data_IF_520700877441
#
_entry.id   IF_520700877441
#
_cell.length_a   1.000
_cell.length_b   1.000
_cell.length_c   1.000
_cell.angle_alpha   90.00
_cell.angle_beta   90.00
_cell.angle_gamma   90.00
#
_symmetry.space_group_name_H-M   'P 1'
#
loop_
_entity.id
_entity.type
_entity.pdbx_description
1 polymer ?
#
# COMPACT_ATOMS: atom_id res chain seq x y z
N UNK A 1 107.87 -80.73 -120.16
CA UNK A 1 108.19 -80.03 -119.38
C UNK A 1 109.05 -80.92 -118.67
N UNK A 2 110.84 -79.67 -118.28
CA UNK A 2 111.81 -80.39 -117.70
C UNK A 2 111.29 -80.99 -116.01
N UNK A 3 112.00 -81.58 -115.56
CA UNK A 3 111.79 -82.41 -114.25
C UNK A 3 111.60 -81.10 -113.08
N UNK A 4 112.17 -80.37 -113.16
CA UNK A 4 112.15 -78.59 -112.52
C UNK A 4 111.36 -77.60 -112.54
N UNK A 5 110.54 -77.74 -113.38
CA UNK A 5 109.30 -76.96 -114.43
C UNK A 5 107.86 -78.01 -113.86
N UNK A 6 107.95 -79.50 -113.08
CA UNK A 6 106.86 -80.04 -112.89
C UNK A 6 106.73 -80.10 -111.27
N UNK A 7 108.24 -79.77 -110.79
CA UNK A 7 108.57 -79.59 -109.26
C UNK A 7 107.95 -78.04 -109.05
N UNK A 8 108.47 -76.82 -109.66
CA UNK A 8 107.37 -75.82 -109.43
C UNK A 8 106.32 -75.76 -109.57
N UNK A 9 105.52 -76.54 -110.40
CA UNK A 9 104.04 -76.46 -110.92
C UNK A 9 103.90 -77.14 -109.92
N UNK A 10 104.07 -78.15 -109.44
CA UNK A 10 103.44 -79.24 -107.95
C UNK A 10 103.62 -78.00 -106.88
N UNK A 11 104.50 -77.71 -107.17
CA UNK A 11 104.57 -76.24 -105.49
C UNK A 11 103.61 -75.44 -105.49
N UNK A 12 103.15 -75.02 -106.75
CA UNK A 12 102.28 -73.98 -106.96
C UNK A 12 100.67 -74.29 -106.60
N UNK A 13 100.39 -75.37 -107.12
CA UNK A 13 99.20 -76.25 -107.21
C UNK A 13 98.86 -76.81 -105.40
N UNK A 14 100.13 -77.15 -104.67
CA UNK A 14 100.05 -77.47 -103.51
C UNK A 14 99.88 -75.93 -102.70
N UNK A 15 100.59 -74.91 -103.03
CA UNK A 15 100.67 -73.66 -102.42
C UNK A 15 98.87 -72.93 -102.47
N UNK A 16 98.70 -73.53 -104.00
CA UNK A 16 97.10 -72.50 -104.08
C UNK A 16 96.00 -73.78 -103.25
N UNK A 17 96.29 -75.16 -102.97
CA UNK A 17 95.40 -76.27 -102.34
C UNK A 17 95.63 -75.86 -100.81
N UNK A 18 96.99 -75.23 -100.17
CA UNK A 18 96.76 -75.38 -98.94
C UNK A 18 95.75 -74.18 -98.63
N UNK A 19 96.26 -72.70 -99.75
CA UNK A 19 95.05 -71.73 -100.10
C UNK A 19 93.88 -71.02 -99.70
N UNK A 20 92.99 -72.44 -100.39
CA UNK A 20 92.01 -73.01 -100.62
C UNK A 20 91.58 -73.83 -99.22
N UNK A 21 92.74 -74.43 -98.86
CA UNK A 21 92.39 -75.03 -97.25
C UNK A 21 92.00 -73.92 -96.21
N UNK A 22 92.83 -72.86 -96.27
CA UNK A 22 92.61 -71.64 -95.60
C UNK A 22 91.59 -70.80 -95.46
N UNK A 23 91.38 -70.59 -96.89
CA UNK A 23 90.14 -69.86 -97.22
C UNK A 23 88.68 -70.72 -96.81
N UNK A 24 88.59 -71.84 -97.06
CA UNK A 24 87.59 -72.75 -96.72
C UNK A 24 87.55 -72.83 -94.99
N UNK A 25 88.48 -72.68 -94.35
CA UNK A 25 88.74 -72.86 -93.06
C UNK A 25 88.22 -71.32 -92.40
N UNK A 26 88.83 -70.31 -93.08
CA UNK A 26 88.36 -69.36 -92.59
C UNK A 26 86.63 -68.76 -92.55
N UNK A 27 86.15 -69.06 -93.85
CA UNK A 27 85.09 -69.29 -94.47
C UNK A 27 83.94 -70.02 -93.74
N UNK A 28 84.43 -71.11 -92.98
CA UNK A 28 84.01 -71.96 -91.98
C UNK A 28 83.84 -71.72 -90.55
N UNK A 29 85.04 -70.97 -90.13
CA UNK A 29 84.82 -70.36 -89.05
C UNK A 29 84.05 -68.90 -88.84
N UNK A 30 83.66 -68.25 -90.12
CA UNK A 30 83.22 -67.37 -90.09
C UNK A 30 81.44 -67.18 -90.31
N UNK A 31 81.31 -68.73 -90.50
CA UNK A 31 79.60 -69.01 -90.75
C UNK A 31 79.62 -69.77 -89.59
N UNK A 32 80.23 -70.53 -88.75
CA UNK A 32 80.34 -70.86 -87.23
C UNK A 32 79.80 -69.67 -86.22
N UNK A 33 81.37 -68.82 -86.74
CA UNK A 33 80.46 -67.63 -85.58
C UNK A 33 79.42 -66.55 -85.47
N UNK A 34 78.85 -66.80 -87.21
CA UNK A 34 77.66 -66.07 -87.58
C UNK A 34 76.23 -66.55 -87.24
N UNK A 35 76.58 -68.08 -87.33
CA UNK A 35 75.60 -68.70 -86.44
C UNK A 35 75.16 -68.45 -84.66
N UNK A 36 76.45 -68.89 -84.58
CA UNK A 36 76.45 -68.73 -82.84
C UNK A 36 76.37 -67.16 -82.35
N UNK A 37 76.37 -66.20 -83.27
CA UNK A 37 75.82 -65.16 -83.10
C UNK A 37 74.34 -64.77 -83.22
N UNK A 38 73.66 -65.16 -84.02
CA UNK A 38 72.25 -65.15 -84.80
C UNK A 38 71.73 -66.71 -83.74
N UNK A 39 72.32 -67.61 -83.06
CA UNK A 39 71.84 -68.33 -81.86
C UNK A 39 71.46 -67.33 -81.08
N UNK A 40 72.60 -66.52 -80.94
CA UNK A 40 72.68 -65.97 -79.31
C UNK A 40 71.40 -64.38 -79.29
N UNK A 41 71.65 -63.81 -80.61
CA UNK A 41 70.60 -62.71 -80.68
C UNK A 41 69.07 -63.07 -80.81
N UNK A 42 68.72 -64.27 -81.60
CA UNK A 42 67.54 -65.09 -81.57
C UNK A 42 67.04 -65.62 -80.34
N UNK A 43 67.85 -66.17 -79.35
CA UNK A 43 67.83 -66.31 -77.44
C UNK A 43 67.64 -64.64 -76.92
N UNK A 44 68.55 -63.49 -77.12
CA UNK A 44 68.24 -62.46 -76.51
C UNK A 44 66.89 -61.92 -76.54
N UNK A 45 66.31 -62.20 -77.86
CA UNK A 45 65.28 -61.38 -78.70
C UNK A 45 64.17 -62.67 -78.12
N UNK A 46 64.14 -63.67 -77.47
CA UNK A 46 63.33 -64.78 -77.46
C UNK A 46 62.78 -64.20 -75.74
N UNK A 47 64.08 -63.95 -75.04
CA UNK A 47 64.18 -63.81 -73.33
C UNK A 47 63.40 -62.52 -73.11
N UNK A 48 63.95 -60.88 -74.27
CA UNK A 48 63.04 -59.71 -74.12
C UNK A 48 61.76 -59.92 -74.65
N UNK A 49 61.50 -60.76 -75.47
CA UNK A 49 59.96 -60.88 -75.82
C UNK A 49 59.19 -61.63 -74.71
N UNK A 50 59.73 -62.51 -73.84
CA UNK A 50 59.07 -63.06 -72.58
C UNK A 50 59.14 -61.94 -71.69
N UNK A 51 60.05 -61.14 -71.48
CA UNK A 51 60.11 -59.99 -69.87
C UNK A 51 58.98 -58.68 -70.29
N UNK A 52 59.14 -58.75 -71.72
CA UNK A 52 57.75 -57.65 -72.07
C UNK A 52 56.27 -58.17 -71.91
N UNK A 53 56.26 -59.52 -72.44
CA UNK A 53 54.81 -60.42 -71.94
C UNK A 53 55.03 -60.34 -70.58
N UNK A 54 56.02 -60.37 -69.84
CA UNK A 54 55.86 -60.69 -68.10
C UNK A 54 55.29 -59.20 -67.84
N UNK A 55 55.86 -57.96 -68.16
CA UNK A 55 55.38 -56.97 -67.74
C UNK A 55 54.01 -56.05 -68.59
N UNK A 56 53.63 -57.21 -69.21
CA UNK A 56 52.33 -56.65 -69.38
C UNK A 56 50.83 -57.31 -68.90
N UNK A 57 51.33 -58.24 -68.72
CA UNK A 57 50.96 -59.04 -67.66
C UNK A 57 50.77 -58.65 -66.24
N UNK A 58 52.10 -57.63 -65.39
CA UNK A 58 52.40 -57.32 -64.50
C UNK A 58 51.39 -55.90 -64.12
N UNK A 59 51.06 -54.99 -66.04
CA UNK A 59 50.64 -53.87 -66.11
C UNK A 59 48.96 -54.19 -65.73
N UNK A 60 48.24 -55.35 -67.00
CA UNK A 60 47.24 -55.53 -66.54
C UNK A 60 46.97 -55.76 -65.27
N UNK A 61 47.65 -57.09 -64.34
CA UNK A 61 47.21 -57.23 -62.77
C UNK A 61 47.33 -55.55 -61.73
N UNK A 62 48.17 -55.05 -62.03
CA UNK A 62 48.52 -53.80 -61.33
C UNK A 62 46.68 -52.57 -61.98
N UNK A 63 46.28 -53.04 -63.08
CA UNK A 63 45.20 -52.50 -63.58
C UNK A 63 43.43 -53.09 -63.06
N UNK A 64 43.50 -54.58 -62.95
CA UNK A 64 42.82 -54.54 -62.04
C UNK A 64 42.52 -54.32 -60.64
N UNK A 65 43.89 -54.40 -60.03
CA UNK A 65 44.00 -53.98 -58.60
C UNK A 65 43.59 -52.09 -58.48
N UNK A 66 43.94 -51.59 -58.84
CA UNK A 66 43.59 -50.06 -59.18
C UNK A 66 41.80 -49.84 -59.38
N UNK A 67 41.34 -50.60 -60.43
CA UNK A 67 40.06 -51.04 -60.56
C UNK A 67 39.03 -51.51 -59.54
N UNK A 68 39.99 -52.36 -58.70
CA UNK A 68 39.26 -52.92 -57.46
C UNK A 68 39.20 -52.20 -56.43
N UNK A 69 40.13 -51.68 -56.25
CA UNK A 69 40.03 -50.59 -54.76
C UNK A 69 39.55 -48.98 -55.50
N UNK A 70 39.23 -48.81 -56.29
CA UNK A 70 38.70 -47.76 -56.86
C UNK A 70 37.20 -48.13 -56.80
N UNK A 71 36.41 -49.69 -57.08
CA UNK A 71 34.87 -49.68 -56.61
C UNK A 71 35.02 -49.91 -55.18
N UNK A 72 36.22 -50.20 -54.60
CA UNK A 72 36.28 -50.55 -52.95
C UNK A 72 35.92 -49.11 -51.89
N UNK A 73 36.59 -48.48 -52.56
CA UNK A 73 36.07 -46.80 -52.00
C UNK A 73 35.10 -46.06 -52.38
N UNK A 74 34.81 -46.74 -53.89
CA UNK A 74 33.39 -45.84 -54.06
C UNK A 74 32.12 -46.51 -53.55
N UNK A 75 32.53 -47.71 -53.35
CA UNK A 75 31.20 -48.57 -51.89
C UNK A 75 31.25 -47.89 -50.95
N UNK A 76 32.55 -47.57 -50.19
CA UNK A 76 32.77 -47.22 -48.81
C UNK A 76 32.22 -45.72 -48.98
N UNK A 77 31.97 -44.68 -49.72
CA UNK A 77 32.18 -43.44 -50.04
C UNK A 77 30.09 -43.72 -50.25
N UNK A 78 29.95 -44.49 -50.59
CA UNK A 78 28.57 -44.59 -50.14
C UNK A 78 27.53 -45.12 -49.32
N UNK A 79 28.62 -46.15 -48.93
CA UNK A 79 27.93 -46.30 -47.60
C UNK A 79 28.06 -45.22 -46.77
N UNK A 80 29.14 -44.29 -46.41
CA UNK A 80 29.29 -42.96 -45.72
C UNK A 80 28.18 -41.95 -45.78
N UNK A 81 28.07 -41.80 -47.20
CA UNK A 81 26.77 -40.84 -47.56
C UNK A 81 25.67 -41.44 -47.26
N UNK A 82 25.23 -42.61 -47.12
CA UNK A 82 24.09 -43.15 -46.68
C UNK A 82 23.71 -42.93 -45.09
N UNK A 83 24.83 -43.71 -44.34
CA UNK A 83 24.94 -43.43 -42.89
C UNK A 83 24.74 -42.28 -42.74
N UNK A 84 25.46 -40.96 -43.44
CA UNK A 84 25.32 -39.23 -42.66
C UNK A 84 23.46 -38.78 -42.98
N UNK A 85 23.50 -39.38 -43.96
CA UNK A 85 21.82 -39.07 -44.22
C UNK A 85 20.89 -39.46 -43.34
N UNK A 86 21.12 -41.21 -43.37
CA UNK A 86 20.06 -41.60 -41.81
C UNK A 86 20.36 -40.51 -40.76
N UNK A 87 21.67 -40.28 -40.17
CA UNK A 87 21.95 -39.96 -38.91
C UNK A 87 21.40 -38.73 -38.99
N UNK A 88 21.48 -38.03 -40.34
CA UNK A 88 20.77 -36.84 -40.39
C UNK A 88 19.40 -36.68 -40.25
N UNK A 89 18.53 -37.49 -40.75
CA UNK A 89 17.62 -37.80 -40.21
C UNK A 89 16.65 -38.46 -39.14
N UNK A 90 17.56 -39.48 -38.12
CA UNK A 90 17.26 -39.17 -36.91
C UNK A 90 17.30 -38.40 -36.14
N UNK A 91 18.61 -37.46 -36.31
CA UNK A 91 18.68 -36.39 -35.02
C UNK A 91 17.68 -35.38 -35.48
N UNK A 92 17.32 -35.45 -36.66
CA UNK A 92 16.24 -34.17 -37.16
C UNK A 92 14.99 -35.00 -36.57
N UNK A 93 14.53 -36.31 -36.58
CA UNK A 93 13.70 -36.62 -35.88
C UNK A 93 13.44 -36.54 -34.35
N UNK A 94 14.66 -36.93 -33.99
CA UNK A 94 14.82 -36.45 -32.50
C UNK A 94 14.49 -35.07 -32.04
N UNK A 95 15.20 -34.04 -33.03
CA UNK A 95 15.04 -32.91 -32.41
C UNK A 95 13.83 -32.16 -32.38
N UNK A 96 12.67 -33.17 -33.81
CA UNK A 96 11.25 -32.80 -33.78
C UNK A 96 10.83 -33.31 -32.54
N UNK A 97 11.23 -34.53 -31.83
CA UNK A 97 10.26 -34.84 -30.36
C UNK A 97 10.79 -33.86 -29.63
N UNK A 98 11.94 -33.81 -29.42
CA UNK A 98 12.27 -33.10 -27.85
C UNK A 98 11.78 -31.43 -28.02
N UNK A 99 11.28 -30.93 -29.20
CA UNK A 99 10.61 -29.92 -29.42
C UNK A 99 9.36 -29.80 -29.10
N UNK A 100 8.89 -31.13 -29.68
CA UNK A 100 7.47 -31.31 -29.40
C UNK A 100 7.34 -31.32 -27.84
N UNK A 101 7.91 -32.05 -27.38
CA UNK A 101 7.37 -32.53 -25.93
C UNK A 101 7.81 -31.30 -24.92
N UNK A 102 8.93 -30.35 -25.13
CA UNK A 102 8.95 -28.59 -25.03
C UNK A 102 7.78 -28.08 -25.19
N UNK A 103 7.04 -28.25 -26.11
CA UNK A 103 6.14 -27.71 -26.30
C UNK A 103 4.81 -28.06 -25.00
N UNK A 104 4.52 -29.61 -25.40
CA UNK A 104 3.47 -29.94 -24.70
C UNK A 104 4.10 -29.43 -22.85
N UNK A 105 5.41 -29.80 -22.57
CA UNK A 105 5.47 -28.83 -21.21
C UNK A 105 4.81 -27.84 -20.97
N UNK A 106 5.39 -27.06 -21.37
CA UNK A 106 5.04 -25.05 -21.37
C UNK A 106 3.67 -25.22 -21.57
N UNK A 107 2.56 -26.05 -22.40
CA UNK A 107 1.28 -25.85 -23.01
C UNK A 107 0.89 -26.42 -21.41
N UNK A 108 1.09 -27.10 -20.63
CA UNK A 108 0.57 -27.90 -19.53
C UNK A 108 1.05 -26.98 -18.06
N UNK A 109 2.22 -26.15 -17.99
CA UNK A 109 2.63 -25.39 -17.11
C UNK A 109 1.39 -24.17 -17.39
N UNK A 110 1.78 -23.24 -18.53
CA UNK A 110 0.75 -22.82 -18.93
C UNK A 110 -0.87 -22.70 -18.16
N UNK A 111 -1.48 -23.87 -18.77
CA UNK A 111 -2.49 -24.30 -18.12
C UNK A 111 -2.79 -24.25 -16.33
N UNK A 112 -1.42 -24.68 -15.65
CA UNK A 112 -1.67 -24.75 -14.17
C UNK A 112 -1.52 -23.42 -13.77
N UNK A 113 -0.84 -23.06 -14.28
CA UNK A 113 -0.53 -21.20 -14.01
C UNK A 113 -2.16 -20.40 -14.10
N UNK A 114 -2.87 -20.92 -15.23
CA UNK A 114 -4.08 -20.09 -15.56
C UNK A 114 -4.96 -20.78 -14.36
N UNK A 115 -4.99 -21.72 -14.19
CA UNK A 115 -6.11 -22.69 -12.88
C UNK A 115 -5.66 -22.12 -11.14
N UNK A 116 -4.16 -21.75 -11.58
CA UNK A 116 -3.65 -21.30 -9.96
C UNK A 116 -4.24 -19.79 -9.72
N UNK A 117 -4.26 -18.82 -10.91
CA UNK A 117 -4.80 -17.38 -10.83
C UNK A 117 -6.20 -17.37 -10.86
N UNK A 118 -6.68 -18.40 -11.30
CA UNK A 118 -8.35 -18.45 -11.32
C UNK A 118 -8.65 -18.99 -9.86
N UNK A 119 -7.53 -19.70 -8.91
CA UNK A 119 -7.81 -20.34 -7.51
C UNK A 119 -7.39 -19.22 -6.78
N UNK A 120 -6.06 -18.36 -6.81
CA UNK A 120 -5.85 -17.14 -6.32
C UNK A 120 -7.08 -15.95 -6.11
N UNK A 121 -7.66 -16.12 -7.40
CA UNK A 121 -8.74 -14.66 -7.66
C UNK A 121 -10.03 -15.48 -7.16
N UNK A 122 -10.58 -16.60 -6.72
CA UNK A 122 -11.56 -16.90 -5.72
C UNK A 122 -11.28 -16.55 -4.23
N UNK A 123 -9.70 -17.21 -4.10
CA UNK A 123 -9.52 -16.68 -2.51
C UNK A 123 -9.50 -15.59 -2.00
N UNK A 124 -8.75 -14.82 -3.09
CA UNK A 124 -9.25 -13.34 -2.73
C UNK A 124 -10.36 -12.60 -2.62
N UNK A 125 -11.42 -13.43 -3.21
CA UNK A 125 -12.95 -12.58 -3.32
C UNK A 125 -13.66 -12.95 -1.80
N UNK A 126 -13.36 -14.49 -1.66
CA UNK A 126 -13.76 -14.70 -0.16
C UNK A 126 -13.34 -14.08 0.96
N UNK A 127 -11.95 -13.75 0.82
CA UNK A 127 -11.19 -13.11 1.95
C UNK A 127 -11.93 -11.48 2.17
N UNK A 128 -12.32 -11.42 0.92
CA UNK A 128 -12.88 -10.03 0.75
C UNK A 128 -14.18 -9.89 1.19
N UNK A 129 -14.96 -10.43 0.86
CA UNK A 129 -16.23 -11.17 1.30
C UNK A 129 -16.40 -11.04 2.89
N UNK A 130 -15.63 -12.01 3.55
CA UNK A 130 -15.22 -12.54 4.84
C UNK A 130 -15.22 -10.92 5.89
N UNK A 131 -14.36 -10.33 5.43
CA UNK A 131 -13.55 -9.46 5.93
C UNK A 131 -14.64 -7.71 5.94
N UNK A 132 -15.94 -8.06 4.80
CA UNK A 132 -16.36 -6.95 4.68
C UNK A 132 -17.57 -7.35 5.82
N UNK A 133 -17.88 -8.83 5.52
CA UNK A 133 -18.95 -9.62 6.68
C UNK A 133 -18.46 -9.19 8.32
N UNK A 134 -17.14 -9.72 8.44
CA UNK A 134 -16.80 -8.64 9.70
C UNK A 134 -17.01 -7.59 9.87
N UNK A 135 -16.38 -6.23 8.95
CA UNK A 135 -17.00 -5.16 9.70
C UNK A 135 -17.80 -5.00 9.46
N UNK A 136 -19.14 -5.39 8.91
CA UNK A 136 -20.36 -5.49 9.41
C UNK A 136 -20.92 -5.54 10.39
N UNK A 137 -20.33 -7.08 10.89
CA UNK A 137 -21.12 -7.07 12.19
C UNK A 137 -20.41 -6.63 13.25
N UNK A 138 -19.11 -5.70 13.02
CA UNK A 138 -18.35 -4.92 14.39
C UNK A 138 -19.00 -3.99 14.51
N UNK A 139 -19.82 -3.31 13.33
CA UNK A 139 -21.09 -2.30 12.80
C UNK A 139 -22.24 -2.22 13.42
N UNK A 140 -23.15 -3.39 13.30
CA UNK A 140 -23.87 -3.88 14.30
C UNK A 140 -23.49 -4.07 15.40
N UNK A 141 -22.84 -4.91 15.95
CA UNK A 141 -22.10 -4.81 17.75
C UNK A 141 -21.87 -3.28 18.36
N UNK A 142 -21.33 -2.49 17.48
CA UNK A 142 -21.19 -1.12 18.19
C UNK A 142 -22.62 -0.34 17.97
N UNK A 143 -23.26 -0.69 17.14
CA UNK A 143 -24.59 0.46 17.11
C UNK A 143 -25.65 -0.05 18.40
N UNK A 144 -25.54 -1.81 18.74
CA UNK A 144 -25.93 -1.97 19.82
C UNK A 144 -25.32 -1.07 21.19
N UNK A 145 -24.38 -1.26 21.07
CA UNK A 145 -23.64 -0.67 22.34
C UNK A 145 -24.19 0.60 22.72
N UNK A 146 -23.95 1.51 21.46
CA UNK A 146 -24.98 2.87 21.62
C UNK A 146 -26.05 2.81 22.07
N UNK A 147 -26.82 1.97 21.41
CA UNK A 147 -28.06 2.22 21.67
C UNK A 147 -28.33 1.47 23.24
N UNK A 148 -28.16 0.62 23.71
CA UNK A 148 -27.88 0.41 25.29
C UNK A 148 -27.39 1.89 26.27
N UNK A 149 -26.14 2.43 25.70
CA UNK A 149 -25.96 3.32 26.08
C UNK A 149 -26.32 4.79 25.88
N UNK A 150 -27.44 4.92 25.50
CA UNK A 150 -28.21 5.96 25.26
C UNK A 150 -29.42 5.67 25.46
N UNK A 151 -30.19 4.60 25.80
CA UNK A 151 -30.98 4.32 27.20
C UNK A 151 -30.84 4.09 27.88
N UNK A 152 -29.62 4.17 28.48
CA UNK A 152 -29.53 4.58 30.23
C UNK A 152 -29.34 5.75 30.39
N UNK A 153 -28.68 7.01 29.64
CA UNK A 153 -28.68 8.40 29.75
C UNK A 153 -30.22 8.96 29.41
N UNK A 154 -30.75 8.18 28.36
CA UNK A 154 -32.20 8.78 28.71
C UNK A 154 -32.87 8.45 30.44
N UNK A 155 -32.76 7.00 30.52
CA UNK A 155 -33.52 6.98 31.85
C UNK A 155 -32.56 8.02 33.14
N UNK A 156 -31.18 8.07 33.11
CA UNK A 156 -30.19 8.97 33.92
C UNK A 156 -31.85 10.12 34.00
N UNK A 157 -31.88 10.95 32.62
CA UNK A 157 -32.23 12.20 31.87
C UNK A 157 -33.52 12.52 33.12
N UNK A 158 -34.38 10.69 32.54
CA UNK A 158 -35.85 11.46 33.22
C UNK A 158 -36.28 11.06 34.33
N UNK A 159 -34.97 10.19 35.25
CA UNK A 159 -35.51 10.00 36.19
C UNK A 159 -34.65 11.70 36.97
N UNK A 160 -33.76 12.03 37.06
CA UNK A 160 -33.13 13.49 37.03
C UNK A 160 -33.94 14.49 37.02
N UNK A 161 -34.99 14.43 35.52
CA UNK A 161 -35.76 15.82 35.29
C UNK A 161 -37.21 15.51 36.25
N UNK A 162 -37.40 14.40 36.97
CA UNK A 162 -38.44 14.09 37.71
C UNK A 162 -38.35 14.20 38.77
N UNK A 163 -36.94 14.51 39.06
CA UNK A 163 -36.46 15.03 40.90
C UNK A 163 -36.48 16.05 41.27
N UNK A 164 -36.29 16.99 39.90
CA UNK A 164 -36.01 18.39 39.73
C UNK A 164 -37.96 19.20 39.80
N UNK A 165 -37.91 18.29 39.09
CA UNK A 165 -40.00 18.64 39.02
C UNK A 165 -40.50 18.51 40.48
N UNK A 166 -40.30 17.25 41.13
CA UNK A 166 -40.62 17.01 42.77
C UNK A 166 -40.18 18.18 43.60
N UNK A 167 -38.95 18.53 43.43
CA UNK A 167 -38.43 19.41 44.17
C UNK A 167 -39.06 20.64 44.42
N UNK A 168 -39.05 21.16 42.54
CA UNK A 168 -39.73 22.19 42.32
C UNK A 168 -41.14 22.23 42.68
N UNK A 169 -41.77 21.51 42.67
CA UNK A 169 -43.49 21.09 43.17
C UNK A 169 -43.20 21.23 44.64
N UNK A 170 -42.80 21.04 45.27
CA UNK A 170 -42.57 20.77 46.77
C UNK A 170 -41.80 22.31 47.41
N UNK A 171 -41.20 22.94 46.58
CA UNK A 171 -40.90 24.52 46.69
C UNK A 171 -41.92 25.28 46.63
N UNK A 172 -42.85 25.06 45.49
CA UNK A 172 -43.98 26.15 45.36
C UNK A 172 -45.24 25.71 46.25
N UNK A 173 -45.48 24.70 46.80
CA UNK A 173 -45.86 24.25 47.61
C UNK A 173 -45.79 25.12 48.94
N UNK A 174 -44.42 24.88 49.19
CA UNK A 174 -44.14 25.94 50.83
C UNK A 174 -44.36 27.15 50.60
N UNK A 175 -43.73 27.46 49.15
CA UNK A 175 -44.29 29.08 49.46
C UNK A 175 -45.50 29.60 49.10
N UNK A 176 -46.59 28.90 48.81
CA UNK A 176 -47.76 29.24 48.83
C UNK A 176 -48.20 29.09 50.16
N UNK A 177 -47.96 28.11 50.63
CA UNK A 177 -48.33 28.07 52.20
C UNK A 177 -47.69 28.64 53.38
N UNK A 178 -46.39 29.23 53.04
CA UNK A 178 -45.94 30.78 53.36
C UNK A 178 -46.68 31.73 53.50
N UNK A 179 -47.38 31.85 51.47
CA UNK A 179 -47.90 33.22 51.41
C UNK A 179 -49.23 33.38 52.04
N UNK A 180 -49.78 32.76 52.07
CA UNK A 180 -50.99 31.86 53.45
C UNK A 180 -51.44 32.58 53.99
N UNK A 181 -50.29 32.35 54.96
CA UNK A 181 -50.04 32.07 56.38
C UNK A 181 -49.65 33.61 56.56
N UNK A 182 -48.49 34.72 55.90
CA UNK A 182 -48.65 35.79 55.51
C UNK A 182 -49.56 36.56 55.57
N UNK A 183 -50.44 36.07 54.31
CA UNK A 183 -51.81 37.34 54.41
C UNK A 183 -52.72 36.81 55.12
N UNK A 184 -53.04 35.63 56.00
CA UNK A 184 -53.97 35.39 57.39
C UNK A 184 -53.41 36.44 58.56
N UNK A 185 -52.06 36.78 58.69
CA UNK A 185 -51.67 37.60 59.93
C UNK A 185 -52.03 38.75 59.17
N UNK A 186 -52.06 39.43 58.35
CA UNK A 186 -52.25 40.38 58.15
C UNK A 186 -53.78 40.58 57.94
N UNK A 187 -54.51 39.80 57.49
CA UNK A 187 -55.99 40.05 57.74
C UNK A 187 -56.63 39.76 59.08
N UNK A 188 -56.12 39.15 59.96
CA UNK A 188 -55.98 39.20 61.28
C UNK A 188 -55.32 40.51 61.97
N UNK A 189 -54.45 40.97 61.77
CA UNK A 189 -54.12 42.29 62.04
C UNK A 189 -55.15 43.58 61.64
N UNK A 190 -55.64 43.24 60.28
CA UNK A 190 -56.55 44.24 59.94
C UNK A 190 -57.71 44.45 60.37
N UNK A 191 -58.11 42.91 61.04
CA UNK A 191 -59.46 42.95 61.52
C UNK A 191 -59.43 43.21 62.72
N UNK A 192 -58.12 42.88 63.52
CA UNK A 192 -57.84 43.53 65.41
C UNK A 192 -57.91 44.88 65.14
N UNK A 193 -57.43 45.77 64.07
CA UNK A 193 -57.72 47.11 63.91
C UNK A 193 -59.10 47.90 63.83
N UNK A 194 -59.71 47.05 63.34
CA UNK A 194 -61.03 47.44 62.30
C UNK A 194 -61.84 47.19 63.70
N UNK A 195 -61.70 46.23 64.41
CA UNK A 195 -62.46 46.15 65.91
C UNK A 195 -61.96 46.53 66.71
N UNK A 196 -60.88 47.36 67.05
CA UNK A 196 -60.70 48.61 67.75
C UNK A 196 -61.08 49.59 67.36
N UNK A 197 -60.98 50.02 66.09
CA UNK A 197 -61.51 51.48 65.57
C UNK A 197 -62.86 51.19 65.77
N UNK A 198 -64.02 50.36 65.69
CA UNK A 198 -65.19 50.49 66.05
C UNK A 198 -65.52 50.52 67.36
N UNK A 199 -64.53 49.57 68.18
CA UNK A 199 -64.94 49.86 69.72
C UNK A 199 -64.75 51.35 70.31
N UNK A 200 -63.35 51.83 69.82
CA UNK A 200 -63.00 53.12 69.76
C UNK A 200 -64.57 54.46 69.34
N UNK A 201 -65.11 54.07 68.06
CA UNK A 201 -66.52 55.14 67.85
C UNK A 201 -66.97 54.80 68.50
N UNK A 202 -67.97 53.51 68.79
CA UNK A 202 -68.99 53.31 69.89
C UNK A 202 -68.68 54.12 71.33
N UNK A 203 -67.25 53.94 71.50
CA UNK A 203 -67.22 54.61 72.89
C UNK A 203 -67.05 56.30 72.45
N UNK A 204 -66.50 56.63 71.61
CA UNK A 204 -66.85 58.03 71.46
C UNK A 204 -68.26 58.54 70.91
N UNK A 205 -69.02 57.47 70.43
CA UNK A 205 -70.34 57.88 69.77
C UNK A 205 -71.00 57.83 71.78
N UNK A 206 -70.81 56.96 72.46
CA UNK A 206 -71.66 57.02 73.80
C UNK A 206 -71.33 58.47 74.60
N UNK A 207 -69.63 58.79 74.48
CA UNK A 207 -69.20 60.24 74.77
C UNK A 207 -69.95 61.22 74.22
N UNK A 208 -70.05 61.20 73.18
CA UNK A 208 -71.18 62.02 72.28
C UNK A 208 -72.19 62.44 72.82
N UNK A 209 -72.87 60.98 72.87
CA UNK A 209 -74.48 60.66 73.50
C UNK A 209 -74.21 61.27 75.00
N UNK A 210 -73.45 60.71 75.87
CA UNK A 210 -73.98 61.64 76.93
C UNK A 210 -73.35 62.88 77.13
N UNK A 211 -72.60 63.41 76.18
CA UNK A 211 -72.77 64.74 76.31
C UNK A 211 -73.80 65.86 75.51
N UNK A 212 -74.29 65.55 74.68
CA UNK A 212 -75.26 65.89 74.28
C UNK A 212 -76.33 65.57 75.43
N UNK A 213 -76.49 64.52 75.70
CA UNK A 213 -77.92 64.46 76.69
C UNK A 213 -77.18 65.44 77.96
N UNK A 214 -76.25 65.26 78.25
CA UNK A 214 -75.72 66.35 79.57
C UNK A 214 -76.29 67.52 78.89
N UNK A 215 -75.82 67.57 77.81
CA UNK A 215 -76.27 69.46 77.08
C UNK A 215 -78.15 69.58 76.82
N UNK A 216 -78.50 68.48 76.65
CA UNK A 216 -79.80 68.54 76.48
C UNK A 216 -80.17 68.93 78.20
N UNK A 217 -80.14 68.22 79.02
CA UNK A 217 -79.81 68.62 80.14
C UNK A 217 -79.62 69.82 80.74
N UNK A 218 -78.81 70.31 80.71
CA UNK A 218 -78.36 71.73 80.81
C UNK A 218 -79.11 72.67 79.92
N UNK A 219 -79.17 72.60 78.89
CA UNK A 219 -80.06 73.07 78.02
C UNK A 219 -81.91 73.14 78.48
N UNK A 220 -81.91 72.08 78.75
CA UNK A 220 -83.84 72.23 79.91
C UNK A 220 -83.58 72.75 81.07
N UNK A 221 -82.43 72.68 81.72
CA UNK A 221 -82.39 74.15 82.90
C UNK A 221 -81.84 75.31 82.41
N UNK A 222 -81.39 75.78 81.04
CA UNK A 222 -81.07 76.98 80.85
C UNK A 222 -82.37 77.26 79.77
N UNK A 223 -83.29 76.33 79.33
CA UNK A 223 -84.29 76.71 78.47
C UNK A 223 -85.21 77.35 79.50
N UNK A 224 -85.57 76.64 81.03
CA UNK A 224 -85.83 76.94 81.89
C UNK A 224 -85.57 78.65 82.68
N UNK A 225 -84.26 78.80 82.37
CA UNK A 225 -83.47 80.42 82.99
C UNK A 225 -83.68 81.09 81.56
N UNK A 226 -83.72 81.02 80.14
CA UNK A 226 -83.90 81.29 79.24
C UNK A 226 -85.59 81.80 78.83
N UNK A 227 -86.46 80.61 79.18
CA UNK A 227 -87.63 81.33 78.98
C UNK A 227 -88.13 82.23 80.12
N UNK A 228 -87.16 82.74 81.21
CA UNK A 228 -87.10 84.13 82.10
C UNK A 228 -86.29 85.18 81.19
N UNK A 229 -85.40 85.06 80.54
CA UNK A 229 -84.57 86.00 79.58
C UNK A 229 -85.02 86.52 77.67
N UNK A 230 -85.98 85.07 77.45
CA UNK A 230 -86.56 85.55 76.35
C UNK A 230 -87.62 86.18 76.28
N UNK A 231 -87.91 86.85 77.36
CA UNK A 231 -88.90 88.02 77.24
C UNK A 231 -88.05 89.16 77.27
N UNK A 232 -86.45 89.10 77.20
CA UNK A 232 -85.72 90.34 77.16
C UNK A 232 -84.63 90.63 75.51
N UNK A 233 -84.96 89.41 75.27
CA UNK A 233 -83.85 89.48 73.75
C UNK A 233 -84.63 89.01 72.33
N UNK A 234 -85.91 89.28 72.65
CA UNK A 234 -86.83 89.67 71.36
C UNK A 234 -86.53 90.65 70.14
N UNK A 235 -85.39 91.53 71.23
CA UNK A 235 -85.58 93.11 70.82
C UNK A 235 -83.71 93.29 69.57
N UNK A 236 -82.98 92.19 69.40
CA UNK A 236 -81.55 92.21 69.00
C UNK A 236 -81.27 91.56 68.10
N UNK A 237 -81.87 90.78 67.44
CA UNK A 237 -81.40 89.95 66.07
C UNK A 237 -81.74 89.92 64.86
N UNK A 238 -81.86 91.39 64.31
CA UNK A 238 -82.26 92.13 62.76
C UNK A 238 -81.07 92.73 62.27
N UNK A 239 -79.31 92.25 62.50
CA UNK A 239 -78.59 93.09 62.26
C UNK A 239 -77.44 92.50 61.22
N UNK A 240 -77.27 90.90 61.45
CA UNK A 240 -75.78 90.43 61.09
C UNK A 240 -75.90 89.68 59.86
N UNK A 241 -76.61 89.95 58.38
CA UNK A 241 -76.23 88.94 57.10
C UNK A 241 -76.03 90.32 56.22
N UNK A 242 -74.81 90.51 56.28
CA UNK A 242 -73.48 91.01 54.82
C UNK A 242 -72.17 90.82 54.73
N UNK A 243 -71.80 89.79 54.64
CA UNK A 243 -70.51 89.27 54.51
C UNK A 243 -70.78 88.16 52.74
N UNK A 244 -71.26 88.02 51.95
CA UNK A 244 -71.73 87.38 51.36
C UNK A 244 -71.07 87.95 49.79
N UNK A 245 -70.02 89.30 49.76
CA UNK A 245 -70.21 89.64 47.96
C UNK A 245 -68.61 89.47 48.16
N UNK A 246 -67.58 89.24 49.27
CA UNK A 246 -66.35 88.97 48.80
C UNK A 246 -65.54 87.58 48.37
N UNK A 247 -66.63 86.68 48.67
CA UNK A 247 -66.35 85.36 48.13
C UNK A 247 -65.76 85.15 46.70
N UNK A 248 -66.94 85.66 46.08
CA UNK A 248 -67.17 85.41 44.43
C UNK A 248 -66.32 86.43 43.72
N UNK A 249 -65.40 87.67 43.86
CA UNK A 249 -64.62 87.93 42.85
C UNK A 249 -63.07 87.00 43.30
N UNK A 250 -62.70 86.23 44.05
CA UNK A 250 -61.33 85.68 44.09
C UNK A 250 -61.28 84.75 43.39
N UNK A 251 -62.61 84.44 43.14
CA UNK A 251 -62.55 82.62 42.12
C UNK A 251 -62.86 83.04 40.47
N UNK A 252 -62.52 84.00 40.57
CA UNK A 252 -62.73 84.44 38.98
C UNK A 252 -60.62 84.73 38.55
N UNK A 253 -60.38 85.35 39.80
CA UNK A 253 -58.50 85.60 38.66
C UNK A 253 -57.71 84.51 38.87
N UNK A 254 -58.55 83.02 39.25
CA UNK A 254 -57.47 82.11 39.92
C UNK A 254 -57.48 80.79 38.01
N UNK A 255 -58.20 81.24 37.69
CA UNK A 255 -58.69 80.41 36.06
C UNK A 255 -57.71 80.53 34.92
N UNK A 256 -57.53 81.61 35.31
CA UNK A 256 -56.40 81.88 33.81
C UNK A 256 -55.08 80.99 34.14
N UNK A 257 -54.64 80.99 34.57
CA UNK A 257 -52.69 80.90 35.16
C UNK A 257 -52.68 78.93 35.36
N UNK A 258 -54.03 78.91 35.75
CA UNK A 258 -54.21 77.18 35.89
C UNK A 258 -54.06 76.43 34.42
N UNK A 259 -54.93 77.51 33.65
CA UNK A 259 -55.10 76.84 32.20
C UNK A 259 -53.87 76.70 31.27
N UNK A 260 -52.84 77.80 31.22
CA UNK A 260 -51.45 77.93 30.98
C UNK A 260 -50.72 76.88 31.58
N UNK A 261 -50.88 76.86 33.06
CA UNK A 261 -49.69 75.28 33.65
C UNK A 261 -49.95 73.99 33.65
N UNK A 262 -51.49 73.60 32.76
CA UNK A 262 -51.69 72.58 32.69
C UNK A 262 -51.39 72.39 30.90
N UNK A 263 -51.29 73.66 30.17
CA UNK A 263 -50.67 73.03 28.55
C UNK A 263 -49.22 72.74 29.21
N UNK A 264 -48.07 73.34 29.70
CA UNK A 264 -47.10 73.21 29.88
C UNK A 264 -46.82 71.77 30.72
N UNK A 265 -47.56 71.43 31.44
CA UNK A 265 -47.67 69.69 32.10
C UNK A 265 -47.81 69.13 31.16
N UNK A 266 -48.62 69.15 29.61
CA UNK A 266 -48.86 68.19 28.77
C UNK A 266 -47.78 68.20 27.88
N UNK A 267 -46.96 69.45 27.35
CA UNK A 267 -46.11 69.29 26.87
C UNK A 267 -44.94 68.30 27.68
N UNK A 268 -44.60 69.25 28.50
CA UNK A 268 -43.40 68.25 29.46
C UNK A 268 -43.67 66.74 29.72
N UNK A 269 -45.17 66.19 29.57
CA UNK A 269 -45.44 64.50 29.31
C UNK A 269 -45.00 63.96 28.08
N UNK A 270 -45.54 64.67 27.54
CA UNK A 270 -44.64 64.38 25.71
C UNK A 270 -43.08 64.39 25.57
N UNK A 271 -42.56 65.37 26.22
CA UNK A 271 -40.79 65.22 26.07
C UNK A 271 -40.38 63.90 27.23
N UNK A 272 -41.32 63.74 27.97
CA UNK A 272 -41.12 62.79 29.21
C UNK A 272 -41.18 61.19 28.22
N UNK A 273 -42.17 60.85 28.20
CA UNK A 273 -42.18 59.85 27.05
C UNK A 273 -41.57 59.82 25.87
N UNK A 274 -41.19 60.60 24.98
CA UNK A 274 -40.01 60.24 24.24
C UNK A 274 -38.89 59.86 24.90
N UNK A 275 -38.10 60.61 25.90
CA UNK A 275 -37.23 60.00 26.78
C UNK A 275 -37.11 58.69 27.26
N UNK A 276 -38.35 58.67 27.62
CA UNK A 276 -38.34 56.58 28.38
C UNK A 276 -38.04 55.47 27.05
N UNK A 277 -38.93 56.65 26.02
CA UNK A 277 -38.62 55.72 24.56
C UNK A 277 -37.11 55.57 23.84
N UNK A 278 -36.88 56.63 24.34
CA UNK A 278 -35.23 56.66 23.59
C UNK A 278 -34.30 55.70 24.90
N UNK A 279 -35.00 56.19 26.31
CA UNK A 279 -34.22 54.70 26.83
C UNK A 279 -34.20 53.80 27.21
N UNK A 280 -35.50 53.07 26.47
CA UNK A 280 -35.82 51.67 26.29
C UNK A 280 -35.08 51.53 24.96
N UNK A 281 -35.01 52.06 23.82
CA UNK A 281 -34.65 51.89 22.50
C UNK A 281 -32.42 51.87 23.01
N UNK A 282 -32.08 52.82 23.63
CA UNK A 282 -30.37 53.03 23.93
C UNK A 282 -30.27 51.45 24.83
N UNK A 283 -31.43 50.96 25.58
CA UNK A 283 -31.39 49.81 26.66
C UNK A 283 -31.21 48.32 25.66
N UNK A 284 -31.85 48.13 24.29
CA UNK A 284 -32.17 47.50 23.62
C UNK A 284 -30.70 47.52 23.43
N UNK A 285 -30.12 48.85 22.41
CA UNK A 285 -28.70 48.41 21.67
C UNK A 285 -27.88 48.23 22.67
N UNK A 286 -27.92 48.61 23.89
CA UNK A 286 -26.38 48.21 24.58
C UNK A 286 -26.75 46.66 24.74
N UNK A 287 -27.77 46.19 24.91
CA UNK A 287 -27.84 44.42 25.27
C UNK A 287 -27.29 43.42 24.54
N UNK A 288 -27.85 44.47 22.77
CA UNK A 288 -27.50 43.89 21.75
C UNK A 288 -25.59 44.00 21.32
N UNK A 289 -25.56 44.86 21.62
CA UNK A 289 -24.36 45.37 21.21
C UNK A 289 -23.12 44.60 22.25
N UNK A 290 -23.80 44.06 23.78
CA UNK A 290 -23.26 43.55 24.65
C UNK A 290 -22.73 41.54 24.41
N UNK A 291 -24.25 41.34 23.59
CA UNK A 291 -24.23 40.23 22.78
C UNK A 291 -23.38 39.52 21.52
N UNK A 292 -23.03 40.67 20.74
CA UNK A 292 -22.36 40.89 19.35
C UNK A 292 -20.99 40.74 19.77
N UNK A 293 -20.50 41.39 20.91
CA UNK A 293 -18.97 41.78 21.63
C UNK A 293 -18.77 40.41 22.33
N UNK A 294 -19.49 39.47 22.97
CA UNK A 294 -19.20 38.24 23.28
C UNK A 294 -19.18 37.21 22.47
N UNK A 295 -19.60 37.12 21.21
CA UNK A 295 -19.87 36.19 20.33
C UNK A 295 -18.52 36.85 19.13
N UNK A 296 -17.86 37.97 19.32
CA UNK A 296 -16.92 38.46 18.66
C UNK A 296 -15.69 38.11 19.47
N UNK A 297 -15.75 37.99 20.47
CA UNK A 297 -14.63 37.48 21.20
C UNK A 297 -14.68 35.95 21.27
N UNK A 298 -15.71 34.84 21.43
CA UNK A 298 -15.34 33.88 21.49
C UNK A 298 -14.97 33.39 20.12
N UNK A 299 -15.96 33.75 18.74
CA UNK A 299 -14.89 33.78 17.38
C UNK A 299 -13.50 34.07 17.54
N UNK A 300 -12.98 35.21 17.69
CA UNK A 300 -11.66 35.23 17.78
C UNK A 300 -10.48 34.60 18.40
N UNK A 301 -11.48 33.97 19.90
CA UNK A 301 -10.77 32.67 20.25
C UNK A 301 -11.09 31.10 19.43
N UNK A 302 -11.43 31.03 18.62
CA UNK A 302 -11.47 30.11 18.22
C UNK A 302 -10.65 29.84 16.97
N UNK A 303 -10.85 31.21 16.36
CA UNK A 303 -9.73 31.47 14.85
C UNK A 303 -8.43 31.05 15.28
N UNK A 304 -8.04 32.15 16.93
CA UNK A 304 -6.53 32.14 16.60
C UNK A 304 -5.88 30.08 17.49
N UNK A 305 -7.15 29.35 17.94
CA UNK A 305 -7.43 28.08 17.91
C UNK A 305 -6.76 27.35 16.61
N UNK A 306 -7.69 27.56 15.42
CA UNK A 306 -7.87 26.57 14.66
C UNK A 306 -6.50 27.35 13.57
N UNK A 307 -5.84 28.28 14.33
CA UNK A 307 -4.54 28.59 13.53
C UNK A 307 -3.48 28.01 13.82
N UNK A 308 -3.72 28.18 15.19
CA UNK A 308 -2.15 27.28 15.92
C UNK A 308 -2.11 26.05 15.36
N UNK A 309 -3.84 25.37 15.25
CA UNK A 309 -3.51 23.52 15.08
C UNK A 309 -3.37 23.71 13.20
N UNK A 310 -3.63 24.48 12.43
CA UNK A 310 -3.47 24.67 11.34
C UNK A 310 -1.70 25.18 10.82
N UNK A 311 -0.77 25.88 11.76
CA UNK A 311 0.58 25.85 11.87
C UNK A 311 1.07 24.65 12.43
N UNK A 312 0.68 23.85 13.11
CA UNK A 312 1.09 22.96 13.87
C UNK A 312 0.72 21.53 12.70
N UNK A 313 -0.36 21.71 11.86
CA UNK A 313 0.04 20.52 10.83
C UNK A 313 0.56 20.83 9.57
N UNK A 314 0.79 22.16 9.36
CA UNK A 314 1.67 22.57 8.21
C UNK A 314 3.22 22.17 8.73
N UNK A 315 3.84 22.61 9.69
CA UNK A 315 5.14 21.98 10.26
C UNK A 315 5.00 20.14 10.26
N UNK A 316 4.07 19.35 10.75
CA UNK A 316 4.04 18.26 10.28
C UNK A 316 4.01 17.44 8.81
N UNK A 317 3.71 18.31 8.27
CA UNK A 317 3.83 17.89 6.94
C UNK A 317 4.95 18.38 6.82
N UNK A 318 5.77 19.37 6.78
CA UNK A 318 6.71 19.65 6.10
C UNK A 318 8.16 19.01 7.11
N UNK A 319 7.80 18.43 8.00
CA UNK A 319 9.06 16.89 8.44
C UNK A 319 8.48 15.99 7.75
N UNK A 320 6.99 15.64 7.56
CA UNK A 320 7.19 14.03 7.05
C UNK A 320 8.04 14.18 5.44
N UNK A 321 7.59 15.18 4.86
CA UNK A 321 8.04 15.34 3.31
C UNK A 321 9.92 15.23 3.33
N UNK A 322 10.85 16.62 4.61
CA UNK A 322 11.96 15.99 4.47
C UNK A 322 12.17 14.94 4.75
N UNK A 323 11.32 13.86 6.07
CA UNK A 323 11.70 12.64 5.85
C UNK A 323 11.70 11.87 4.76
N UNK A 324 10.61 12.10 4.33
CA UNK A 324 10.30 11.25 3.39
C UNK A 324 11.71 11.59 1.98
N UNK A 325 11.96 12.60 1.77
CA UNK A 325 13.01 13.39 0.64
C UNK A 325 14.72 12.54 1.36
N UNK A 326 14.44 12.31 2.56
CA UNK A 326 16.08 11.94 3.17
C UNK A 326 16.09 10.48 2.93
N UNK A 327 14.86 9.58 3.42
CA UNK A 327 14.90 8.00 2.79
C UNK A 327 14.75 7.83 1.45
N UNK A 328 14.37 8.33 0.76
CA UNK A 328 14.46 8.14 -0.58
C UNK A 328 16.00 8.26 -1.11
N UNK A 329 16.64 9.61 -0.70
CA UNK A 329 17.93 9.79 -0.92
C UNK A 329 18.81 8.47 -0.61
N UNK A 330 18.96 8.54 0.20
CA UNK A 330 19.52 7.16 1.30
C UNK A 330 19.55 6.00 0.86
N UNK A 331 18.42 5.31 0.66
CA UNK A 331 17.90 3.92 -0.38
C UNK A 331 18.17 4.20 -1.96
N UNK A 332 18.09 5.08 -2.26
CA UNK A 332 19.15 5.22 -3.57
C UNK A 332 20.38 5.66 -3.64
N UNK A 333 20.84 5.64 -2.99
CA UNK A 333 22.28 5.80 -2.51
C UNK A 333 22.98 4.38 -2.23
N UNK A 334 22.08 3.72 -1.41
CA UNK A 334 22.56 2.44 -1.06
C UNK A 334 22.58 1.29 -2.23
N UNK A 335 21.33 1.61 -3.11
CA UNK A 335 20.99 0.79 -3.94
C UNK A 335 22.12 1.16 -5.01
N UNK A 336 22.52 2.24 -5.43
CA UNK A 336 23.31 2.77 -6.23
C UNK A 336 24.88 2.24 -6.15
N UNK A 337 25.08 2.17 -5.34
CA UNK A 337 26.52 1.52 -3.82
C UNK A 337 26.50 -0.28 -4.06
N UNK A 338 25.39 -0.77 -4.21
CA UNK A 338 25.09 -2.36 -4.55
C UNK A 338 25.54 -2.39 -5.86
N UNK A 339 24.58 -1.58 -6.74
CA UNK A 339 24.90 -1.82 -8.07
C UNK A 339 26.46 -1.23 -8.71
N UNK A 340 27.18 -0.46 -7.89
CA UNK A 340 28.19 -0.28 -8.68
C UNK A 340 29.58 -1.34 -7.96
N UNK A 341 29.09 -2.19 -6.81
CA UNK A 341 29.42 -3.09 -6.81
C UNK A 341 29.51 -4.09 -6.96
N UNK A 342 28.46 -4.38 -7.51
CA UNK A 342 27.82 -5.92 -8.30
C UNK A 342 28.52 -5.63 -9.76
N UNK A 343 28.30 -4.38 -10.36
CA UNK A 343 29.08 -4.22 -11.59
C UNK A 343 30.55 -4.36 -11.68
N UNK A 344 31.15 -3.72 -10.82
CA UNK A 344 32.64 -3.91 -10.57
C UNK A 344 32.72 -5.66 -10.42
N UNK A 345 32.29 -6.09 -9.37
CA UNK A 345 32.43 -7.68 -9.50
C UNK A 345 32.26 -8.79 -10.67
N UNK A 346 31.20 -8.14 -11.29
CA UNK A 346 30.95 -8.76 -12.71
C UNK A 346 32.22 -8.22 -13.62
N UNK A 347 32.82 -7.26 -13.69
CA UNK A 347 34.02 -6.83 -14.39
C UNK A 347 35.11 -7.06 -14.34
N UNK A 348 35.29 -7.57 -12.77
CA UNK A 348 36.80 -8.79 -12.09
C UNK A 348 36.18 -10.08 -12.51
N UNK A 349 34.97 -10.77 -12.58
CA UNK A 349 34.81 -12.06 -13.19
C UNK A 349 34.78 -12.35 -14.55
N UNK A 350 34.30 -11.52 -15.17
CA UNK A 350 34.64 -11.13 -16.91
C UNK A 350 36.18 -11.24 -17.18
N UNK A 351 36.80 -10.73 -16.56
CA UNK A 351 38.36 -10.21 -16.68
C UNK A 351 39.22 -11.73 -16.36
N UNK A 352 38.40 -12.11 -15.36
CA UNK A 352 39.08 -13.53 -14.94
C UNK A 352 39.02 -14.79 -15.90
N UNK A 353 37.66 -14.42 -16.50
CA UNK A 353 37.20 -15.71 -17.26
C UNK A 353 37.88 -15.50 -18.77
N UNK A 354 37.93 -14.22 -19.29
CA UNK A 354 39.08 -13.86 -20.73
C UNK A 354 40.29 -14.12 -20.38
N UNK A 355 41.00 -14.05 -19.34
CA UNK A 355 42.43 -14.28 -18.84
C UNK A 355 42.68 -16.24 -18.93
N UNK A 356 41.41 -17.20 -18.51
CA UNK A 356 41.12 -18.15 -18.26
C UNK A 356 41.47 -18.89 -19.88
N UNK A 357 40.06 -17.97 -20.72
CA UNK A 357 39.75 -18.70 -21.94
C UNK A 357 41.06 -18.23 -22.69
N UNK A 358 42.17 -17.46 -22.26
CA UNK A 358 43.04 -17.03 -23.41
C UNK A 358 43.85 -18.06 -23.23
N UNK A 359 44.94 -18.50 -21.95
CA UNK A 359 45.60 -19.32 -21.46
C UNK A 359 45.06 -21.31 -21.66
N UNK A 360 43.58 -21.29 -21.58
CA UNK A 360 42.52 -22.63 -22.34
C UNK A 360 43.19 -22.39 -23.80
N UNK A 361 43.39 -21.68 -24.14
CA UNK A 361 43.03 -21.62 -25.85
C UNK A 361 44.64 -21.63 -26.20
N UNK A 362 45.75 -21.37 -25.64
CA UNK A 362 47.28 -21.29 -25.85
C UNK A 362 47.13 -22.66 -25.70
N UNK A 363 46.76 -23.61 -24.42
CA UNK A 363 47.26 -24.76 -24.05
C UNK A 363 46.92 -25.80 -24.93
N UNK A 364 45.64 -25.63 -25.13
CA UNK A 364 44.40 -26.39 -26.24
C UNK A 364 45.41 -26.85 -27.60
N UNK A 365 45.91 -25.22 -28.29
CA UNK A 365 46.74 -25.66 -29.17
C UNK A 365 47.89 -26.20 -29.23
N UNK A 366 48.73 -25.81 -28.07
CA UNK A 366 50.21 -26.23 -27.88
C UNK A 366 50.04 -28.06 -27.60
N UNK A 367 48.88 -28.45 -26.64
CA UNK A 367 48.79 -29.79 -26.37
C UNK A 367 47.78 -30.84 -28.03
N UNK A 368 47.51 -30.54 -29.13
CA UNK A 368 46.79 -30.32 -30.48
C UNK A 368 45.90 -31.63 -30.13
N UNK A 369 45.00 -30.81 -29.14
CA UNK A 369 43.70 -31.62 -28.38
C UNK A 369 42.00 -30.75 -29.57
N UNK A 370 41.69 -31.25 -29.80
CA UNK A 370 40.21 -30.76 -30.76
C UNK A 370 39.82 -30.24 -29.51
N UNK A 371 39.45 -29.07 -29.22
CA UNK A 371 38.91 -28.16 -28.18
C UNK A 371 37.34 -28.79 -28.17
N UNK A 372 36.65 -29.35 -29.16
CA UNK A 372 35.12 -29.62 -28.80
C UNK A 372 34.84 -30.30 -28.40
N UNK A 373 35.57 -31.75 -28.72
CA UNK A 373 35.08 -32.88 -28.11
C UNK A 373 35.38 -33.36 -26.54
N UNK A 374 36.72 -32.68 -26.07
CA UNK A 374 36.80 -32.80 -24.68
C UNK A 374 35.98 -31.87 -23.92
N UNK A 375 35.58 -30.36 -24.26
CA UNK A 375 34.38 -29.82 -24.14
C UNK A 375 33.16 -30.14 -23.41
N UNK A 376 32.64 -30.53 -24.44
CA UNK A 376 31.08 -31.18 -24.52
C UNK A 376 31.41 -32.37 -23.40
N UNK A 377 32.18 -33.23 -23.05
CA UNK A 377 32.26 -34.28 -22.15
C UNK A 377 32.10 -33.96 -20.56
N UNK A 378 33.16 -32.44 -20.10
CA UNK A 378 33.47 -31.83 -19.17
C UNK A 378 32.21 -31.13 -18.59
N UNK A 379 31.59 -30.25 -19.73
CA UNK A 379 30.31 -29.52 -19.99
C UNK A 379 28.94 -30.56 -19.35
N UNK A 380 29.14 -31.79 -19.41
CA UNK A 380 28.13 -32.52 -19.24
C UNK A 380 28.18 -33.30 -18.09
N UNK A 381 29.61 -33.18 -17.47
CA UNK A 381 29.64 -33.90 -16.28
C UNK A 381 29.66 -32.52 -15.17
N UNK A 382 29.74 -31.58 -15.38
CA UNK A 382 29.88 -30.08 -14.37
C UNK A 382 27.83 -29.60 -14.36
N UNK A 383 27.38 -29.70 -15.55
CA UNK A 383 26.08 -29.83 -15.87
C UNK A 383 25.32 -31.02 -14.53
N UNK A 384 25.97 -32.30 -14.90
CA UNK A 384 24.97 -33.36 -13.65
C UNK A 384 25.33 -32.70 -12.22
N UNK A 385 26.87 -32.31 -12.68
CA UNK A 385 27.39 -32.38 -10.81
C UNK A 385 26.54 -30.65 -10.27
N UNK A 386 26.40 -30.17 -11.11
CA UNK A 386 25.92 -29.13 -10.32
C UNK A 386 23.94 -29.36 -10.08
N UNK A 387 23.39 -29.81 -11.21
CA UNK A 387 22.27 -30.36 -10.88
C UNK A 387 21.90 -31.89 -9.41
N UNK A 388 23.28 -32.39 -9.14
CA UNK A 388 22.90 -32.89 -8.07
C UNK A 388 23.38 -31.76 -6.99
N UNK A 389 24.15 -31.03 -6.82
CA UNK A 389 24.62 -29.84 -6.00
C UNK A 389 23.47 -29.07 -5.45
N UNK A 390 22.22 -28.81 -6.48
CA UNK A 390 20.68 -27.92 -6.79
C UNK A 390 19.95 -28.93 -6.03
N UNK A 391 19.96 -30.38 -6.63
CA UNK A 391 19.07 -31.16 -6.11
C UNK A 391 18.82 -31.35 -4.28
N UNK A 392 20.63 -31.13 -3.77
CA UNK A 392 21.17 -31.68 -2.37
C UNK A 392 20.30 -30.34 -1.39
N UNK A 393 20.84 -28.88 -2.41
CA UNK A 393 20.40 -27.77 -1.60
C UNK A 393 18.84 -28.10 -1.38
N UNK A 394 18.18 -27.99 -2.31
CA UNK A 394 16.36 -28.52 -2.29
C UNK A 394 15.78 -29.22 -0.96
N UNK A 395 16.47 -30.35 -1.39
CA UNK A 395 16.37 -31.73 0.00
C UNK A 395 16.92 -30.86 0.89
N UNK A 396 17.95 -30.40 1.50
CA UNK A 396 18.26 -29.22 2.76
C UNK A 396 18.04 -28.96 2.81
N UNK A 397 16.83 -27.54 2.18
CA UNK A 397 16.25 -26.83 2.18
C UNK A 397 14.60 -27.34 3.19
N UNK A 398 14.05 -28.63 2.17
CA UNK A 398 13.12 -29.18 2.38
C UNK A 398 12.97 -29.95 3.86
N UNK A 399 14.22 -30.58 3.85
CA UNK A 399 14.49 -31.36 5.85
C UNK A 399 14.29 -29.97 6.73
N UNK A 400 15.57 -28.78 6.42
CA UNK A 400 14.92 -27.72 7.17
C UNK A 400 13.86 -27.16 7.75
N UNK A 401 12.50 -27.21 6.44
CA UNK A 401 11.64 -26.92 6.86
C UNK A 401 10.08 -27.56 7.41
N UNK A 402 10.80 -29.04 6.71
CA UNK A 402 9.96 -29.92 7.55
C UNK A 402 10.24 -30.30 9.08
N UNK A 403 11.67 -30.11 9.55
CA UNK A 403 12.38 -29.89 10.75
C UNK A 403 11.22 -28.93 11.34
N UNK A 404 11.38 -27.47 11.03
CA UNK A 404 11.12 -26.27 11.99
C UNK A 404 9.23 -26.58 11.54
N UNK A 405 8.79 -27.08 10.91
CA UNK A 405 7.42 -27.28 11.16
C UNK A 405 6.87 -28.60 11.45
N UNK A 406 7.99 -29.53 12.14
CA UNK A 406 7.67 -30.56 13.53
C UNK A 406 7.58 -29.97 14.85
N UNK A 407 8.46 -28.97 14.88
CA UNK A 407 9.36 -28.21 16.06
C UNK A 407 7.82 -27.46 16.08
N UNK A 408 7.42 -26.42 15.11
CA UNK A 408 6.11 -25.82 15.61
C UNK A 408 5.08 -26.38 16.01
N UNK A 409 4.92 -27.71 15.56
CA UNK A 409 4.15 -28.58 15.79
C UNK A 409 3.85 -29.28 17.09
N UNK A 410 5.43 -29.31 17.55
CA UNK A 410 5.59 -29.79 18.69
C UNK A 410 5.24 -28.80 19.86
N UNK A 411 5.95 -28.00 19.63
CA UNK A 411 5.39 -26.72 20.88
C UNK A 411 4.26 -26.34 20.73
N UNK A 412 3.02 -26.18 19.75
CA UNK A 412 2.01 -26.22 19.68
C UNK A 412 1.22 -27.20 20.43
N UNK A 413 1.72 -28.64 20.67
CA UNK A 413 1.26 -29.47 21.14
C UNK A 413 1.33 -29.34 22.93
N UNK A 414 2.86 -28.79 23.40
CA UNK A 414 3.02 -28.89 24.56
C UNK A 414 2.08 -27.71 25.02
N UNK A 415 2.25 -26.41 24.35
CA UNK A 415 1.16 -25.38 24.83
C UNK A 415 -0.07 -25.94 25.49
N UNK A 416 -0.53 -27.08 24.65
CA UNK A 416 -1.97 -27.31 24.80
C UNK A 416 -1.78 -27.95 25.90
N UNK A 417 -0.93 -29.08 26.09
CA UNK A 417 -0.79 -29.76 27.06
C UNK A 417 -0.11 -29.15 28.50
N UNK A 418 0.13 -27.69 29.10
CA UNK A 418 0.66 -26.99 29.66
C UNK A 418 1.69 -26.88 29.94
N UNK A 419 2.67 -27.58 29.22
CA UNK A 419 4.16 -27.46 29.16
C UNK A 419 4.42 -26.62 28.27
N UNK A 420 5.47 -25.49 29.31
CA UNK A 420 6.14 -24.46 28.59
C UNK A 420 7.52 -24.82 27.60
N UNK A 421 8.56 -24.33 26.90
CA UNK A 421 9.63 -24.53 26.25
C UNK A 421 10.73 -24.80 26.86
N UNK A 422 10.47 -23.79 28.75
CA UNK A 422 11.49 -23.47 29.02
C UNK A 422 11.92 -25.26 30.23
N UNK A 423 10.79 -26.06 30.06
CA UNK A 423 10.61 -27.00 31.05
C UNK A 423 11.75 -28.13 30.15
N UNK A 424 12.40 -28.18 29.16
CA UNK A 424 12.16 -28.79 27.91
C UNK A 424 13.92 -29.07 27.77
N UNK A 425 14.20 -27.81 28.15
CA UNK A 425 16.28 -27.69 27.75
C UNK A 425 16.76 -28.09 26.36
N UNK A 426 15.53 -27.49 25.29
CA UNK A 426 15.80 -27.86 23.81
C UNK A 426 16.10 -26.60 23.41
N UNK A 427 18.33 -26.92 23.87
CA UNK A 427 18.64 -25.77 23.04
C UNK A 427 18.75 -25.62 21.94
N UNK A 428 18.10 -24.79 21.10
CA UNK A 428 17.85 -24.30 19.85
C UNK A 428 19.11 -24.31 19.14
N UNK A 429 19.74 -25.43 18.02
CA UNK A 429 20.85 -25.24 17.59
C UNK A 429 20.29 -24.61 16.52
N UNK A 430 20.01 -23.29 16.57
CA UNK A 430 19.78 -22.52 15.33
C UNK A 430 20.84 -20.99 15.50
N UNK A 431 21.75 -21.36 16.53
CA UNK A 431 22.85 -20.56 16.36
C UNK A 431 24.43 -20.50 16.16
N UNK A 432 24.81 -21.83 15.31
CA UNK A 432 25.73 -21.83 14.88
C UNK A 432 25.63 -21.79 13.46
N UNK A 433 25.76 -21.02 12.80
CA UNK A 433 26.07 -20.53 10.97
C UNK A 433 25.96 -19.47 11.08
#
# INVERSE_FOLDING_TARGET
>A
MSREQLEQFALKLRNEMEREREERNFFQLERDKLRTYWEITRKQLEEAKAVIRGKERDVEVAQELADQDTKNVMQEMKHLQYEHQSHIGELRAEMMTQLKMAQEDHTLQERELLNDKRDLKRLLREKEENTELEIQQLKLKHSELLSVERAKFQEEIEAMTKLFEQRLGSYKEEAEVRHEMELSEVEERKNGQIAELISTNEQAYREMKSYYNAITQNNLALINSMKEEMEEMRLQSDKDLKSFSEVMAENKRLTEPLKSSQAELVELRKKLQYYDRDKATLNRVKTRLNSTQKQLSSLKLEQDVLQMRCEKLVEERDQLKRLFEKSMLELQQKSGLKNSLLERKLEYIEKQTEQREAILGEVLSLAGIEPQSLSVRIEKLLVQKNDKIQALRYDLARVSKMYDDLLSLIEGKLVKYGITLKDLELTNLRQEK
#
